data_IF_462145398738
#
_entry.id   IF_462145398738
#
_cell.length_a   1.000
_cell.length_b   1.000
_cell.length_c   1.000
_cell.angle_alpha   90.00
_cell.angle_beta   90.00
_cell.angle_gamma   90.00
#
_symmetry.space_group_name_H-M   'P 1'
#
loop_
_entity.id
_entity.type
_entity.pdbx_description
1 polymer ?
#
# COMPACT_ATOMS: atom_id res chain seq x y z
N UNK A 1 19.38 -23.57 15.27
CA UNK A 1 18.19 -22.89 14.75
C UNK A 1 17.06 -22.00 15.90
N UNK A 2 16.96 -21.20 15.94
CA UNK A 2 15.96 -21.02 17.55
C UNK A 2 14.24 -20.45 16.46
N UNK A 3 13.26 -20.48 17.18
CA UNK A 3 12.26 -20.05 16.90
C UNK A 3 12.40 -18.25 16.20
N UNK A 4 13.20 -17.87 17.72
CA UNK A 4 13.85 -16.21 16.93
C UNK A 4 14.29 -16.57 15.53
N UNK A 5 15.00 -16.85 15.00
CA UNK A 5 15.54 -16.69 13.63
C UNK A 5 15.10 -17.29 12.81
N UNK A 6 13.72 -17.88 12.64
CA UNK A 6 12.82 -18.56 11.90
C UNK A 6 11.74 -17.18 11.69
N UNK A 7 11.37 -16.69 12.98
CA UNK A 7 10.41 -15.34 12.93
C UNK A 7 10.90 -14.26 12.18
N UNK A 8 12.28 -14.01 12.35
CA UNK A 8 13.29 -12.69 11.46
C UNK A 8 13.81 -13.37 10.24
N UNK A 9 13.07 -14.96 9.78
CA UNK A 9 13.83 -15.23 8.49
C UNK A 9 13.55 -13.93 7.00
N UNK A 10 12.36 -13.44 7.56
CA UNK A 10 12.33 -12.57 6.37
C UNK A 10 12.89 -11.03 6.63
N UNK A 11 13.01 -11.11 7.57
CA UNK A 11 13.68 -9.30 8.05
C UNK A 11 15.42 -9.18 7.92
N UNK A 12 16.06 -10.44 7.39
CA UNK A 12 17.87 -10.68 7.56
C UNK A 12 17.79 -11.79 6.01
N UNK A 13 17.55 -10.39 5.16
CA UNK A 13 17.41 -11.35 3.26
C UNK A 13 16.24 -11.79 2.46
N UNK A 14 15.28 -11.55 3.44
CA UNK A 14 13.99 -11.45 2.57
C UNK A 14 13.27 -10.36 2.14
N UNK A 15 12.27 -9.91 2.41
CA UNK A 15 10.95 -9.31 1.72
C UNK A 15 10.56 -8.15 3.00
N UNK A 16 11.57 -7.22 3.35
CA UNK A 16 11.27 -6.22 4.31
C UNK A 16 11.56 -5.60 4.79
N UNK A 17 11.47 -4.32 4.96
CA UNK A 17 12.72 -3.30 5.53
C UNK A 17 12.80 -3.17 6.73
N UNK A 18 14.26 -3.70 7.01
CA UNK A 18 15.03 -3.98 8.22
C UNK A 18 15.73 -2.66 8.75
N UNK A 19 15.87 -2.27 10.10
CA UNK A 19 16.58 -1.82 11.06
C UNK A 19 17.12 -1.97 11.97
N UNK A 20 18.88 -2.31 12.31
CA UNK A 20 18.71 -2.66 13.60
C UNK A 20 19.38 -1.71 14.35
N UNK A 21 18.90 -1.65 15.81
CA UNK A 21 19.15 -0.53 16.43
C UNK A 21 20.19 -1.54 17.56
N UNK A 22 21.68 -1.01 17.39
CA UNK A 22 22.41 -1.08 19.18
C UNK A 22 22.71 -0.75 19.64
N UNK A 23 22.20 -0.60 20.78
CA UNK A 23 22.29 -0.11 22.16
C UNK A 23 23.69 -0.49 22.90
N UNK A 24 24.58 0.45 23.08
CA UNK A 24 26.21 -0.20 23.51
C UNK A 24 26.36 1.17 24.96
N UNK A 25 27.46 0.45 26.25
CA UNK A 25 27.61 1.32 26.68
C UNK A 25 28.85 1.78 26.34
N UNK A 26 28.91 2.84 27.36
CA UNK A 26 30.54 3.79 27.26
C UNK A 26 31.44 2.99 28.04
N UNK A 27 31.30 2.27 29.23
CA UNK A 27 31.89 1.80 30.28
C UNK A 27 33.01 1.34 29.70
N UNK A 28 34.02 1.42 30.40
CA UNK A 28 35.22 0.56 29.53
C UNK A 28 35.61 -1.39 30.28
N UNK A 29 34.58 -0.85 31.26
CA UNK A 29 34.13 -2.60 31.91
C UNK A 29 33.28 -3.51 30.77
N UNK A 30 32.70 -2.66 29.72
CA UNK A 30 32.11 -3.42 29.08
C UNK A 30 32.51 -2.95 27.30
N UNK A 31 34.27 -2.94 27.16
CA UNK A 31 34.82 -2.78 26.20
C UNK A 31 34.64 -4.14 25.04
N UNK A 32 34.73 -5.25 25.63
CA UNK A 32 34.74 -6.72 24.51
C UNK A 32 33.21 -6.98 24.13
N UNK A 33 32.35 -6.91 24.63
CA UNK A 33 30.66 -6.83 24.88
C UNK A 33 30.45 -5.68 23.45
N UNK A 34 30.67 -4.55 23.64
CA UNK A 34 30.48 -3.41 23.07
C UNK A 34 31.02 -3.50 21.33
N UNK A 35 32.90 -4.02 21.45
CA UNK A 35 33.35 -4.30 20.00
C UNK A 35 32.64 -5.85 19.42
N UNK A 36 31.95 -6.97 20.15
CA UNK A 36 31.01 -8.19 20.11
C UNK A 36 29.64 -6.98 19.30
N UNK A 37 29.29 -6.68 20.29
CA UNK A 37 27.97 -5.87 19.63
C UNK A 37 27.87 -5.20 18.17
N UNK A 38 29.24 -4.16 17.97
CA UNK A 38 29.59 -3.42 16.69
C UNK A 38 29.89 -4.34 15.85
N UNK A 39 30.83 -5.27 15.57
CA UNK A 39 31.00 -6.16 14.91
C UNK A 39 30.00 -7.08 14.49
N UNK A 40 29.06 -7.45 15.28
CA UNK A 40 27.37 -7.79 14.72
C UNK A 40 26.87 -6.81 14.31
N UNK A 41 26.89 -5.81 14.52
CA UNK A 41 25.97 -4.96 13.60
C UNK A 41 26.45 -4.38 12.46
N UNK A 42 27.63 -4.24 12.18
CA UNK A 42 28.34 -4.46 10.86
C UNK A 42 27.99 -5.23 10.29
N UNK A 43 28.32 -6.73 10.50
CA UNK A 43 27.79 -8.16 9.55
C UNK A 43 26.53 -7.90 8.87
N UNK A 44 25.66 -7.21 10.94
CA UNK A 44 23.95 -7.14 9.53
C UNK A 44 23.87 -6.06 8.96
N UNK A 45 24.53 -5.25 8.70
CA UNK A 45 24.27 -3.97 7.54
C UNK A 45 25.35 -4.80 6.17
N UNK A 46 25.16 -5.25 6.11
CA UNK A 46 26.04 -5.99 4.99
C UNK A 46 24.60 -6.57 3.90
N UNK A 47 23.65 -7.11 5.03
CA UNK A 47 22.23 -7.78 4.74
C UNK A 47 21.92 -7.14 3.63
N UNK A 48 21.52 -7.76 2.81
CA UNK A 48 20.64 -7.15 1.41
C UNK A 48 19.13 -7.29 1.23
N UNK A 49 18.07 -6.98 1.76
CA UNK A 49 17.04 -6.93 2.19
C UNK A 49 16.42 -6.63 0.43
N UNK A 50 15.16 -7.17 -0.07
CA UNK A 50 14.90 -7.52 -0.85
C UNK A 50 13.16 -6.52 -0.93
N UNK A 51 13.04 -5.84 -0.20
CA UNK A 51 11.68 -5.16 -0.06
C UNK A 51 10.61 -4.69 -1.13
N UNK A 52 9.38 -5.56 -1.54
CA UNK A 52 8.88 -5.60 -2.72
C UNK A 52 6.91 -5.24 -1.57
N UNK A 53 6.56 -4.08 -2.46
CA UNK A 53 5.29 -4.32 -1.46
C UNK A 53 3.93 -5.14 -1.96
N UNK A 54 3.69 -6.09 -0.82
CA UNK A 54 2.59 -6.93 -1.14
C UNK A 54 1.17 -6.49 -1.33
N UNK A 55 0.66 -6.47 -2.68
CA UNK A 55 -0.65 -6.42 -2.48
C UNK A 55 -1.20 -7.33 -2.98
N UNK A 56 -2.98 -7.31 -2.68
CA UNK A 56 -3.39 -8.21 -2.68
C UNK A 56 -3.75 -8.23 -4.08
N UNK A 57 -4.65 -9.40 -5.25
CA UNK A 57 -4.53 -10.06 -6.55
C UNK A 57 -5.65 -8.97 -7.05
N UNK A 58 -6.10 -8.52 -5.87
CA UNK A 58 -7.66 -7.60 -5.59
C UNK A 58 -7.32 -6.16 -6.00
N UNK A 59 -6.22 -5.98 -5.00
CA UNK A 59 -5.72 -4.37 -4.75
C UNK A 59 -5.15 -3.76 -5.73
N UNK A 60 -3.77 -4.87 -6.49
CA UNK A 60 -3.05 -4.70 -8.01
C UNK A 60 -4.65 -4.63 -8.97
N UNK A 61 -5.63 -4.90 -9.41
CA UNK A 61 -6.58 -5.16 -10.28
C UNK A 61 -7.13 -4.12 -9.94
N UNK A 62 -7.83 -3.18 -8.86
CA UNK A 62 -8.55 -2.39 -8.54
C UNK A 62 -7.36 -0.64 -9.05
N UNK A 63 -5.91 -1.38 -8.65
CA UNK A 63 -5.37 0.56 -9.23
C UNK A 63 -4.82 0.13 -10.96
N UNK A 64 -4.95 -1.07 -11.38
CA UNK A 64 -4.49 -1.26 -12.56
C UNK A 64 -5.83 -0.77 -13.58
N UNK A 65 -7.22 -0.79 -12.83
CA UNK A 65 -8.45 -0.20 -13.44
C UNK A 65 -8.13 0.64 -13.25
N UNK A 66 -8.56 1.38 -11.97
CA UNK A 66 -8.64 3.29 -11.76
C UNK A 66 -7.30 3.95 -12.85
N UNK A 67 -6.50 2.94 -12.89
CA UNK A 67 -5.22 3.76 -13.74
C UNK A 67 -5.44 4.04 -15.27
N UNK A 68 -6.41 3.02 -15.61
CA UNK A 68 -7.00 2.91 -16.98
C UNK A 68 -7.70 3.56 -17.29
N UNK A 69 -8.95 4.02 -16.54
CA UNK A 69 -9.95 4.82 -16.66
C UNK A 69 -9.36 6.41 -16.49
N UNK A 70 -8.46 6.35 -15.79
CA UNK A 70 -7.48 8.15 -15.54
C UNK A 70 -6.96 8.26 -17.48
N UNK A 71 -6.65 7.46 -17.43
CA UNK A 71 -5.16 7.62 -18.74
C UNK A 71 -6.66 7.68 -19.93
N UNK A 72 -8.30 6.65 -19.63
CA UNK A 72 -8.90 6.87 -20.68
C UNK A 72 -9.89 8.65 -20.59
N UNK A 73 -10.39 8.34 -19.33
CA UNK A 73 -10.79 10.35 -19.10
C UNK A 73 -9.60 11.06 -19.96
N UNK A 74 -8.55 11.24 -19.64
CA UNK A 74 -7.77 12.05 -19.83
C UNK A 74 -7.72 12.01 -21.64
N UNK A 75 -7.71 10.99 -22.33
CA UNK A 75 -7.77 10.88 -24.00
C UNK A 75 -9.05 11.48 -23.84
N UNK A 76 -9.96 11.46 -23.29
CA UNK A 76 -11.12 11.69 -23.54
C UNK A 76 -11.84 13.32 -23.27
N UNK A 77 -10.46 13.57 -22.57
CA UNK A 77 -10.59 15.45 -21.96
C UNK A 77 -9.81 16.06 -23.19
N UNK A 78 -8.88 15.22 -24.10
CA UNK A 78 -8.28 16.34 -24.69
C UNK A 78 -8.73 16.07 -26.03
N UNK A 79 -9.87 15.02 -26.06
CA UNK A 79 -10.51 15.07 -27.39
C UNK A 79 -11.56 15.96 -27.65
N UNK A 80 -12.35 16.46 -26.54
CA UNK A 80 -13.12 17.13 -26.40
C UNK A 80 -13.17 18.36 -26.65
N UNK A 81 -11.71 18.77 -26.64
CA UNK A 81 -10.80 19.87 -26.84
C UNK A 81 -11.55 19.86 -28.47
N UNK A 82 -11.17 19.05 -29.37
CA UNK A 82 -12.03 19.43 -31.01
C UNK A 82 -13.64 19.25 -31.44
N UNK A 83 -14.17 18.76 -30.23
CA UNK A 83 -15.85 18.53 -30.81
C UNK A 83 -16.75 18.87 -29.79
N UNK A 84 -16.94 20.37 -28.92
CA UNK A 84 -16.84 21.22 -27.94
C UNK A 84 -18.39 21.40 -27.51
N UNK A 85 -19.64 20.67 -28.55
CA UNK A 85 -20.88 21.03 -28.13
C UNK A 85 -21.75 19.33 -27.74
N UNK A 86 -21.61 18.60 -28.41
CA UNK A 86 -22.51 17.45 -28.00
C UNK A 86 -21.88 17.08 -26.74
N UNK A 87 -20.43 16.77 -26.83
CA UNK A 87 -20.10 15.59 -26.06
C UNK A 87 -20.20 15.97 -24.61
N UNK A 88 -20.45 17.21 -24.40
CA UNK A 88 -20.39 17.90 -22.91
C UNK A 88 -21.46 17.70 -21.77
N UNK A 89 -22.43 17.90 -22.94
CA UNK A 89 -24.37 17.19 -22.48
C UNK A 89 -24.00 16.19 -22.55
N UNK A 90 -23.88 14.85 -22.96
CA UNK A 90 -23.73 13.62 -22.88
C UNK A 90 -22.79 13.31 -21.47
N UNK A 91 -21.74 14.08 -21.11
CA UNK A 91 -20.82 13.90 -19.86
C UNK A 91 -21.72 14.22 -18.82
N UNK A 92 -22.21 15.26 -18.70
CA UNK A 92 -23.02 16.25 -17.77
C UNK A 92 -24.28 15.26 -17.25
N UNK A 93 -24.79 14.60 -18.00
CA UNK A 93 -25.77 13.80 -17.73
C UNK A 93 -25.40 12.15 -17.08
N UNK A 94 -23.89 11.99 -17.65
CA UNK A 94 -23.73 10.65 -17.05
C UNK A 94 -22.95 10.97 -15.67
N UNK A 95 -22.47 11.96 -15.81
CA UNK A 95 -21.85 12.37 -14.29
C UNK A 95 -22.95 12.30 -13.00
N UNK A 96 -24.00 12.70 -13.70
CA UNK A 96 -25.59 13.16 -12.91
C UNK A 96 -25.97 11.39 -12.37
N UNK A 97 -26.00 10.84 -13.83
CA UNK A 97 -26.36 9.36 -13.00
C UNK A 97 -25.89 8.62 -12.72
N UNK A 98 -24.64 8.58 -12.86
CA UNK A 98 -23.54 8.00 -11.66
C UNK A 98 -23.91 8.90 -10.00
N UNK A 99 -23.83 9.62 -10.17
CA UNK A 99 -23.76 10.31 -8.90
C UNK A 99 -25.27 9.59 -7.64
N UNK A 100 -26.54 9.73 -8.74
CA UNK A 100 -27.42 9.52 -7.73
C UNK A 100 -27.13 7.67 -7.77
N UNK A 101 -26.73 7.08 -8.67
CA UNK A 101 -26.05 4.78 -8.67
C UNK A 101 -25.35 5.04 -7.34
N UNK A 102 -24.75 6.01 -7.27
CA UNK A 102 -23.39 5.72 -6.37
C UNK A 102 -24.83 6.03 -4.69
N UNK A 103 -25.54 7.12 -4.79
CA UNK A 103 -25.86 7.34 -3.59
C UNK A 103 -26.98 6.04 -3.32
N UNK A 104 -27.81 5.29 -4.23
CA UNK A 104 -28.55 3.95 -3.75
C UNK A 104 -27.54 3.44 -3.61
N UNK A 105 -26.29 2.70 -3.53
CA UNK A 105 -25.69 1.98 -3.18
C UNK A 105 -25.17 2.55 -2.04
N UNK A 106 -24.70 3.52 -1.83
CA UNK A 106 -24.93 4.06 -0.34
C UNK A 106 -25.99 3.50 0.53
N UNK A 107 -27.39 3.61 0.58
CA UNK A 107 -28.32 3.69 0.87
C UNK A 107 -28.73 1.81 1.47
N UNK A 108 -28.13 0.85 -0.13
CA UNK A 108 -28.52 -0.01 0.47
C UNK A 108 -27.09 -0.72 1.40
N UNK A 109 -26.16 -0.35 1.56
CA UNK A 109 -25.05 -0.29 2.38
C UNK A 109 -24.95 -0.14 3.76
N UNK A 110 -25.90 1.23 4.17
CA UNK A 110 -26.43 1.28 5.37
C UNK A 110 -27.61 0.41 5.70
N UNK A 111 -28.67 -0.16 4.86
CA UNK A 111 -29.32 -1.08 5.44
C UNK A 111 -29.31 -2.19 6.06
N UNK A 112 -28.14 -2.49 5.44
CA UNK A 112 -27.17 -3.86 5.27
C UNK A 112 -26.44 -4.01 6.37
N UNK A 113 -25.85 -2.68 6.94
CA UNK A 113 -25.32 -2.49 7.97
C UNK A 113 -26.15 -2.62 9.62
N UNK A 114 -27.57 -2.03 9.51
CA UNK A 114 -28.60 -1.66 10.19
C UNK A 114 -29.51 -3.12 10.34
N UNK A 115 -29.66 -3.94 9.54
CA UNK A 115 -29.52 -5.26 9.58
C UNK A 115 -28.65 -6.40 10.79
N UNK A 116 -27.73 -5.82 10.63
CA UNK A 116 -26.80 -6.90 11.42
C UNK A 116 -26.80 -6.67 12.54
N UNK A 117 -27.14 -5.81 13.21
CA UNK A 117 -27.53 -5.35 14.65
C UNK A 117 -28.93 -5.68 15.18
N UNK A 118 -30.03 -6.02 14.92
CA UNK A 118 -31.19 -6.63 15.06
C UNK A 118 -31.08 -8.11 15.55
N UNK A 119 -30.15 -8.66 15.78
CA UNK A 119 -30.14 -10.25 16.16
C UNK A 119 -29.23 -10.10 17.61
#
# INVERSE_FOLDING_TARGET
>A
DSLLTWLLKDSLGGNSITVMLTTISPCETHYDETLSTLRYAKKASSIVNSAIVNEDPKSRLIRELISELRKLQQKASSSVFESGTSQAYELAKLKELISIRKEGVLQLQRRRTLSNWKT
#
